data_IF_649426222755
#
_entry.id   IF_649426222755
#
_cell.length_a   1.000
_cell.length_b   1.000
_cell.length_c   1.000
_cell.angle_alpha   90.00
_cell.angle_beta   90.00
_cell.angle_gamma   90.00
#
_symmetry.space_group_name_H-M   'P 1'
#
loop_
_entity.id
_entity.type
_entity.pdbx_description
1 polymer ?
#
# COMPACT_ATOMS: atom_id res chain seq x y z
N UNK A 1 -11.56 -14.39 -6.87
CA UNK A 1 -11.54 -12.70 -6.55
C UNK A 1 -10.47 -11.58 -6.95
N UNK A 2 -9.18 -12.28 -6.39
CA UNK A 2 -7.79 -10.97 -6.51
C UNK A 2 -7.65 -10.93 -8.02
N UNK A 3 -7.63 -11.68 -8.81
CA UNK A 3 -7.46 -12.37 -10.29
C UNK A 3 -8.51 -11.57 -11.28
N UNK A 4 -9.39 -11.73 -10.91
CA UNK A 4 -10.68 -11.02 -11.19
C UNK A 4 -10.44 -9.68 -11.04
N UNK A 5 -10.43 -9.11 -9.77
CA UNK A 5 -10.07 -8.07 -9.36
C UNK A 5 -8.63 -7.04 -10.28
N UNK A 6 -7.76 -8.01 -10.24
CA UNK A 6 -6.62 -7.48 -11.45
C UNK A 6 -7.06 -6.99 -12.81
N UNK A 7 -7.69 -8.14 -13.27
CA UNK A 7 -8.46 -8.35 -15.01
C UNK A 7 -9.11 -6.95 -14.67
N UNK A 8 -9.74 -6.73 -14.19
CA UNK A 8 -10.69 -5.62 -14.23
C UNK A 8 -9.82 -3.87 -14.02
N UNK A 9 -9.33 -3.63 -12.80
CA UNK A 9 -7.91 -2.93 -13.34
C UNK A 9 -7.16 -2.54 -14.68
N UNK A 10 -6.53 -4.12 -14.93
CA UNK A 10 -5.89 -4.03 -16.44
C UNK A 10 -6.94 -3.38 -17.64
N UNK A 11 -8.57 -4.07 -17.47
CA UNK A 11 -9.37 -3.83 -18.73
C UNK A 11 -9.93 -2.94 -18.55
N UNK A 12 -10.47 -2.29 -17.49
CA UNK A 12 -11.21 -0.77 -17.58
C UNK A 12 -11.22 0.14 -18.03
N UNK A 13 -12.13 0.47 -19.05
CA UNK A 13 -12.17 1.45 -19.72
C UNK A 13 -13.09 2.71 -19.31
N UNK A 14 -13.48 2.95 -18.15
CA UNK A 14 -13.68 3.79 -17.90
C UNK A 14 -13.61 3.80 -15.63
N UNK A 15 -13.25 4.45 -14.91
CA UNK A 15 -12.93 5.06 -13.66
C UNK A 15 -14.14 4.05 -12.81
N UNK A 16 -15.70 3.86 -12.91
CA UNK A 16 -16.30 2.56 -11.96
C UNK A 16 -15.37 1.25 -12.18
N UNK A 17 -15.56 1.21 -13.14
CA UNK A 17 -14.81 -0.63 -13.49
C UNK A 17 -12.94 -0.51 -12.85
N UNK A 18 -12.70 0.66 -13.08
CA UNK A 18 -11.77 0.88 -12.68
C UNK A 18 -11.80 0.49 -10.99
N UNK A 19 -12.37 1.40 -10.35
CA UNK A 19 -12.78 1.39 -8.99
C UNK A 19 -13.09 0.18 -8.52
N UNK A 20 -14.66 -0.44 -9.06
CA UNK A 20 -14.19 -2.13 -8.56
C UNK A 20 -13.33 -3.00 -8.62
N UNK A 21 -12.58 -2.67 -9.83
CA UNK A 21 -11.34 -3.58 -9.36
C UNK A 21 -10.81 -3.39 -8.05
N UNK A 22 -10.22 -2.44 -8.11
CA UNK A 22 -9.68 -1.37 -7.09
C UNK A 22 -9.67 -2.25 -5.77
N UNK A 23 -11.14 -2.06 -5.22
CA UNK A 23 -11.83 -2.48 -4.18
C UNK A 23 -11.30 -3.85 -4.09
N UNK A 24 -11.58 -4.87 -5.01
CA UNK A 24 -11.65 -6.36 -5.68
C UNK A 24 -10.26 -6.82 -4.74
N UNK A 25 -9.38 -6.36 -5.34
CA UNK A 25 -7.83 -6.51 -5.40
C UNK A 25 -7.83 -5.81 -3.43
N UNK A 26 -8.19 -4.99 -3.12
CA UNK A 26 -8.28 -4.27 -2.02
C UNK A 26 -8.61 -5.33 -0.59
N UNK A 27 -10.08 -5.73 -0.77
CA UNK A 27 -10.73 -6.51 -0.16
C UNK A 27 -9.80 -8.09 -0.12
N UNK A 28 -9.79 -8.66 -1.11
CA UNK A 28 -8.81 -10.26 -1.56
C UNK A 28 -7.84 -9.72 -0.60
N UNK A 29 -7.07 -8.84 -0.86
CA UNK A 29 -5.82 -9.03 -0.14
C UNK A 29 -5.49 -8.76 1.67
N UNK A 30 -6.20 -8.06 1.93
CA UNK A 30 -6.40 -7.80 3.59
C UNK A 30 -7.11 -8.92 4.19
N UNK A 31 -8.20 -10.16 3.25
CA UNK A 31 -8.52 -10.89 3.75
C UNK A 31 -7.54 -12.15 3.70
N UNK A 32 -6.46 -12.15 3.06
CA UNK A 32 -5.32 -13.46 2.29
C UNK A 32 -4.09 -12.79 3.70
N UNK A 33 -4.00 -11.49 4.07
CA UNK A 33 -3.70 -10.84 5.35
C UNK A 33 -3.86 -11.59 7.10
N UNK A 34 -5.25 -11.64 6.34
CA UNK A 34 -5.96 -12.21 8.35
C UNK A 34 -6.30 -13.75 7.66
N UNK A 35 -5.52 -14.33 6.92
CA UNK A 35 -5.48 -16.03 6.62
C UNK A 35 -5.60 -16.59 7.84
N UNK A 36 -4.80 -16.74 8.70
CA UNK A 36 -4.11 -16.93 9.97
C UNK A 36 -4.91 -16.36 10.83
N UNK A 37 -6.33 -16.08 11.11
CA UNK A 37 -6.61 -15.16 11.66
C UNK A 37 -6.68 -15.54 13.23
N UNK A 38 -6.75 -16.89 13.69
CA UNK A 38 -6.36 -17.42 15.34
C UNK A 38 -5.63 -16.75 15.50
N UNK A 39 -4.53 -15.73 15.23
CA UNK A 39 -3.32 -15.47 15.47
C UNK A 39 -3.61 -13.55 15.15
N UNK A 40 -3.47 -13.01 16.72
CA UNK A 40 -4.30 -11.95 17.11
C UNK A 40 -3.59 -10.79 16.27
N UNK A 41 -2.03 -11.06 16.56
CA UNK A 41 -0.96 -9.95 15.28
C UNK A 41 -1.51 -10.24 13.48
N UNK A 42 -2.25 -11.40 13.14
CA UNK A 42 -2.16 -11.31 11.54
C UNK A 42 -3.37 -10.55 11.46
N UNK A 43 -4.82 -10.62 12.66
CA UNK A 43 -5.51 -9.62 12.38
C UNK A 43 -5.77 -8.17 12.50
N UNK A 44 -4.85 -8.03 13.65
CA UNK A 44 -4.37 -6.27 13.48
C UNK A 44 -3.87 -6.29 12.50
N UNK A 45 -2.62 -6.29 11.76
CA UNK A 45 -1.95 -6.05 10.35
C UNK A 45 -3.04 -6.28 9.36
N UNK A 46 -3.68 -7.17 9.06
CA UNK A 46 -4.96 -7.03 8.06
C UNK A 46 -6.15 -6.03 7.94
N UNK A 47 -6.20 -5.70 9.37
CA UNK A 47 -7.13 -4.21 9.37
C UNK A 47 -6.06 -3.30 9.38
N UNK A 48 -5.11 -2.98 9.85
CA UNK A 48 -3.79 -2.14 9.25
C UNK A 48 -3.77 -1.75 7.63
N UNK A 49 -3.46 -2.69 7.00
CA UNK A 49 -3.80 -2.71 5.82
C UNK A 49 -4.69 -2.06 5.09
N UNK A 50 -6.13 -2.47 5.58
CA UNK A 50 -7.39 -2.45 5.01
C UNK A 50 -7.39 -0.87 5.33
N UNK A 51 -7.21 -0.46 6.56
CA UNK A 51 -7.39 0.70 6.54
C UNK A 51 -6.50 2.35 5.82
N UNK A 52 -5.35 1.71 5.44
CA UNK A 52 -4.30 2.12 4.53
C UNK A 52 -5.10 2.11 3.24
N UNK A 53 -5.65 0.87 2.52
CA UNK A 53 -6.57 0.96 1.51
C UNK A 53 -8.20 1.92 1.32
N UNK A 54 -8.82 1.61 2.59
CA UNK A 54 -9.91 2.68 2.46
C UNK A 54 -9.41 3.85 2.31
N UNK A 55 -8.23 4.54 3.02
CA UNK A 55 -7.80 6.32 2.24
C UNK A 55 -7.20 5.82 1.52
N UNK A 56 -6.74 4.76 0.26
CA UNK A 56 -6.46 5.25 -1.04
C UNK A 56 -7.43 4.79 -2.12
N UNK A 57 -8.73 3.94 -1.60
CA UNK A 57 -9.89 4.01 -2.00
C UNK A 57 -10.56 5.63 -2.12
N UNK A 58 -10.76 6.16 -0.91
CA UNK A 58 -11.23 7.45 -0.83
C UNK A 58 -10.83 8.38 -1.87
N UNK A 59 -9.04 8.60 -1.87
CA UNK A 59 -8.65 9.39 -2.97
C UNK A 59 -8.76 9.24 -4.15
N UNK A 60 -8.95 7.78 -4.66
CA UNK A 60 -9.27 7.38 -6.10
C UNK A 60 -11.07 7.86 -6.19
N UNK A 61 -11.78 8.05 -5.28
CA UNK A 61 -12.94 8.27 -5.47
C UNK A 61 -13.32 9.80 -6.02
N UNK A 62 -12.77 10.59 -4.88
CA UNK A 62 -12.50 12.30 -4.47
C UNK A 62 -12.06 12.15 -6.35
N UNK A 63 -10.98 11.24 -6.52
CA UNK A 63 -10.74 12.01 -7.97
C UNK A 63 -11.18 11.51 -9.30
N UNK A 64 -12.32 10.49 -8.65
CA UNK A 64 -13.07 10.09 -10.05
C UNK A 64 -14.38 10.85 -10.17
N UNK A 65 -14.86 11.98 -8.78
CA UNK A 65 -15.88 12.46 -8.82
C UNK A 65 -15.86 13.90 -9.57
N UNK A 66 -14.34 14.44 -8.90
CA UNK A 66 -13.85 15.74 -9.70
C UNK A 66 -13.61 15.11 -10.64
N UNK A 67 -13.29 14.62 -11.32
CA UNK A 67 -12.88 14.26 -12.99
C UNK A 67 -14.04 14.26 -13.76
N UNK A 68 -15.29 13.54 -13.01
CA UNK A 68 -16.71 13.60 -13.62
C UNK A 68 -16.89 15.28 -13.50
N UNK A 69 -16.92 15.83 -12.86
CA UNK A 69 -17.36 17.13 -12.80
C UNK A 69 -16.48 18.35 -13.11
N UNK A 70 -15.47 17.84 -13.50
CA UNK A 70 -14.37 18.42 -14.83
C UNK A 70 -14.65 18.43 -16.36
N UNK A 71 -14.77 17.48 -16.54
CA UNK A 71 -15.20 16.06 -18.02
C UNK A 71 -15.51 15.88 -18.47
N UNK A 72 -17.12 16.05 -17.45
CA UNK A 72 -18.40 15.50 -17.83
C UNK A 72 -18.43 14.19 -18.54
N UNK A 73 -17.22 13.19 -18.13
CA UNK A 73 -17.35 11.60 -18.72
C UNK A 73 -16.17 11.20 -17.68
N UNK A 74 -16.63 9.71 -17.73
CA UNK A 74 -15.90 8.66 -17.02
C UNK A 74 -15.50 7.61 -17.38
N UNK A 75 -14.69 7.85 -19.09
CA UNK A 75 -13.94 7.17 -19.79
C UNK A 75 -12.49 7.17 -19.77
N UNK A 76 -12.19 6.42 -19.44
CA UNK A 76 -10.42 6.08 -19.33
C UNK A 76 -9.59 6.65 -20.82
N UNK A 77 -10.31 6.29 -21.61
CA UNK A 77 -9.79 6.43 -22.67
C UNK A 77 -9.51 7.90 -23.32
N UNK A 78 -10.61 8.59 -22.62
CA UNK A 78 -10.90 9.92 -23.04
C UNK A 78 -9.93 10.42 -22.35
N UNK A 79 -9.43 10.45 -20.80
CA UNK A 79 -8.86 10.70 -19.75
C UNK A 79 -7.19 10.37 -20.15
N UNK A 80 -6.53 9.64 -20.26
CA UNK A 80 -5.38 8.64 -20.49
C UNK A 80 -4.99 8.38 -21.99
N UNK A 81 -5.75 9.58 -23.06
CA UNK A 81 -4.83 9.58 -24.57
C UNK A 81 -5.22 8.69 -25.49
N UNK A 82 -6.71 8.22 -25.38
CA UNK A 82 -7.20 7.24 -27.09
C UNK A 82 -6.87 8.50 -27.68
N UNK A 83 -6.75 8.02 -28.94
CA UNK A 83 -6.71 8.32 -30.46
C UNK A 83 -7.14 9.67 -31.20
N UNK A 84 -8.33 10.32 -30.17
CA UNK A 84 -8.70 11.98 -30.49
C UNK A 84 -8.56 12.91 -29.65
N UNK A 85 -7.16 13.27 -30.48
CA UNK A 85 -6.69 15.29 -30.27
C UNK A 85 -7.73 16.22 -29.82
N UNK A 86 -9.11 15.43 -28.96
CA UNK A 86 -9.90 16.67 -28.28
C UNK A 86 -10.37 16.57 -27.23
N UNK A 87 -9.51 15.05 -26.36
CA UNK A 87 -9.58 15.43 -25.35
C UNK A 87 -8.65 15.67 -23.86
N UNK A 88 -7.63 15.94 -24.45
CA UNK A 88 -6.68 16.44 -23.38
C UNK A 88 -6.78 17.87 -23.40
N UNK A 89 -7.78 18.42 -23.91
CA UNK A 89 -8.05 19.63 -23.90
C UNK A 89 -9.24 19.96 -22.56
N UNK A 90 -10.04 19.16 -21.90
CA UNK A 90 -11.07 19.18 -21.38
C UNK A 90 -10.57 19.34 -19.62
N UNK A 91 -9.13 18.79 -19.14
CA UNK A 91 -8.88 18.93 -17.63
C UNK A 91 -7.39 19.67 -17.69
N UNK A 92 -7.14 21.01 -17.45
CA UNK A 92 -6.06 21.55 -17.70
C UNK A 92 -6.07 22.91 -16.22
N UNK A 93 -4.98 23.08 -16.11
CA UNK A 93 -4.42 23.87 -14.91
C UNK A 93 -4.61 23.44 -13.10
N UNK A 94 -5.42 23.80 -13.00
CA UNK A 94 -5.35 23.85 -11.42
C UNK A 94 -6.03 22.52 -11.36
N UNK A 95 -7.32 22.41 -11.90
CA UNK A 95 -7.93 21.15 -11.83
C UNK A 95 -7.01 19.57 -12.34
N UNK A 96 -6.76 19.63 -13.88
CA UNK A 96 -5.73 18.52 -13.65
C UNK A 96 -4.67 17.78 -12.39
N UNK A 97 -3.86 19.09 -11.95
CA UNK A 97 -3.28 18.96 -10.41
C UNK A 97 -3.51 18.56 -9.66
N UNK A 98 -4.87 18.84 -9.28
CA UNK A 98 -5.67 18.37 -7.85
C UNK A 98 -6.15 16.70 -8.33
N UNK A 99 -6.65 16.46 -9.51
CA UNK A 99 -6.72 15.47 -9.74
C UNK A 99 -5.60 14.49 -9.89
N UNK A 100 -4.37 14.66 -10.35
CA UNK A 100 -3.16 14.34 -10.10
C UNK A 100 -3.05 13.79 -9.17
N UNK A 101 -2.82 14.95 -8.16
CA UNK A 101 -2.43 15.05 -6.54
C UNK A 101 -3.39 13.78 -6.30
N UNK A 102 -4.64 13.66 -6.41
CA UNK A 102 -5.48 13.03 -5.59
C UNK A 102 -4.94 11.31 -6.19
N UNK A 103 -4.82 11.49 -7.32
CA UNK A 103 -4.34 9.53 -8.26
C UNK A 103 -3.07 9.63 -6.91
N UNK A 104 -2.11 10.66 -7.50
CA UNK A 104 -0.91 10.12 -6.41
C UNK A 104 -1.13 9.46 -5.00
N UNK A 105 -2.00 10.10 -4.35
CA UNK A 105 -2.29 9.26 -2.73
C UNK A 105 -3.06 8.12 -2.98
N UNK A 106 -3.94 8.28 -3.85
CA UNK A 106 -4.11 6.50 -3.78
C UNK A 106 -2.97 5.83 -4.23
N UNK A 107 -2.54 6.02 -5.26
CA UNK A 107 -1.29 5.47 -5.68
C UNK A 107 -0.17 5.13 -4.17
N UNK A 108 -0.01 5.59 -3.63
CA UNK A 108 0.97 5.93 -2.35
C UNK A 108 0.39 4.81 -1.34
N UNK A 109 -1.27 4.79 -1.22
CA UNK A 109 -1.38 3.76 -0.18
C UNK A 109 -1.75 2.32 -0.76
N UNK A 110 -2.28 2.57 -2.28
CA UNK A 110 -2.04 0.72 -2.90
C UNK A 110 -0.46 0.18 -3.08
N UNK A 111 0.44 1.12 -3.40
CA UNK A 111 1.56 0.48 -3.58
C UNK A 111 2.48 0.89 -2.60
N UNK A 112 2.17 1.70 -1.27
CA UNK A 112 3.26 1.34 0.24
C UNK A 112 3.95 2.42 -0.27
N UNK A 113 3.47 3.65 -0.71
CA UNK A 113 4.88 4.54 -1.23
C UNK A 113 4.69 5.35 0.17
N UNK A 114 5.90 6.48 0.23
CA UNK A 114 5.53 7.04 1.59
C UNK A 114 4.02 8.12 1.83
N UNK A 115 3.86 8.43 3.12
CA UNK A 115 3.87 7.54 4.71
C UNK A 115 3.28 6.11 4.62
N UNK A 116 2.50 5.10 3.75
CA UNK A 116 1.87 4.16 4.14
C UNK A 116 2.91 2.87 4.03
N UNK A 117 4.47 3.10 3.70
CA UNK A 117 5.45 2.30 3.30
C UNK A 117 5.21 1.22 4.47
N UNK A 118 4.97 1.01 5.44
CA UNK A 118 5.02 -0.13 6.35
C UNK A 118 3.79 -1.18 6.69
N UNK A 119 2.49 -0.82 5.65
CA UNK A 119 1.88 -2.11 5.43
C UNK A 119 2.34 -3.12 4.83
N UNK A 120 3.06 -2.64 3.70
CA UNK A 120 3.95 -4.36 2.83
C UNK A 120 4.48 -4.98 3.79
N UNK A 121 5.21 -4.70 4.75
CA UNK A 121 6.22 -5.06 5.49
C UNK A 121 5.18 -6.28 6.30
N UNK A 122 4.08 -5.13 6.74
CA UNK A 122 3.04 -6.07 8.20
C UNK A 122 2.03 -7.37 7.01
N UNK A 123 1.96 -7.15 6.21
CA UNK A 123 1.08 -8.12 5.21
C UNK A 123 2.17 -9.24 4.77
N UNK A 124 3.28 -9.42 5.17
CA UNK A 124 3.59 -10.50 4.70
C UNK A 124 3.26 -11.71 5.96
N UNK A 125 2.68 -11.32 7.02
CA UNK A 125 1.86 -12.04 7.66
C UNK A 125 1.07 -13.48 7.40
N UNK A 126 1.03 -13.14 6.10
CA UNK A 126 0.02 -14.26 5.02
C UNK A 126 0.28 -15.66 4.61
N UNK A 127 0.11 -16.30 4.21
CA UNK A 127 0.90 -17.61 3.80
C UNK A 127 1.46 -17.34 2.61
N UNK A 128 2.73 -17.46 2.70
CA UNK A 128 3.95 -17.37 1.54
C UNK A 128 3.49 -17.19 0.43
N UNK A 129 3.14 -18.09 -0.51
CA UNK A 129 2.32 -17.98 -2.23
C UNK A 129 1.57 -16.98 -2.21
N UNK A 130 0.75 -16.59 -1.52
CA UNK A 130 -0.45 -15.86 -1.24
C UNK A 130 0.50 -14.13 -1.38
N UNK A 131 1.24 -14.02 -0.07
CA UNK A 131 2.41 -12.95 -0.14
C UNK A 131 3.25 -12.78 -1.91
N UNK A 132 3.49 -13.97 -2.38
CA UNK A 132 4.66 -13.84 -3.52
C UNK A 132 3.43 -13.06 -4.70
N UNK A 133 2.47 -13.85 -4.75
CA UNK A 133 1.28 -13.44 -6.00
C UNK A 133 0.79 -12.00 -5.60
N UNK A 134 0.16 -11.82 -4.83
CA UNK A 134 -0.99 -10.64 -4.42
C UNK A 134 -0.43 -9.38 -4.07
N UNK A 135 -0.10 -9.78 -2.89
CA UNK A 135 0.53 -8.58 -2.83
C UNK A 135 2.10 -7.86 -2.56
N UNK A 136 2.68 -9.02 -2.52
CA UNK A 136 4.56 -8.71 -2.95
C UNK A 136 4.54 -8.57 -4.41
N UNK A 137 3.94 -9.05 -5.20
CA UNK A 137 3.62 -9.08 -6.92
C UNK A 137 3.08 -7.81 -7.40
N UNK A 138 1.72 -8.53 -7.71
CA UNK A 138 0.81 -7.57 -7.97
C UNK A 138 0.29 -6.32 -7.85
N UNK A 139 -0.17 -5.90 -6.35
CA UNK A 139 -1.10 -5.31 -6.00
C UNK A 139 0.00 -4.19 -5.46
N UNK A 140 1.24 -4.05 -5.42
CA UNK A 140 1.82 -3.42 -5.28
C UNK A 140 2.04 -2.27 -6.19
N UNK A 141 2.61 -3.53 -7.89
CA UNK A 141 2.41 -2.53 -8.98
C UNK A 141 1.17 -1.90 -10.00
N UNK A 142 -0.32 -2.52 -8.79
CA UNK A 142 -0.92 -2.04 -9.32
C UNK A 142 -1.78 0.01 -9.14
N UNK A 143 -0.72 0.21 -8.36
CA UNK A 143 -1.16 1.65 -8.48
C UNK A 143 0.12 2.35 -9.32
N UNK A 144 1.59 2.06 -9.82
CA UNK A 144 2.27 2.38 -10.74
C UNK A 144 1.36 2.19 -12.15
N UNK A 145 1.27 1.01 -12.21
CA UNK A 145 0.14 1.01 -13.56
C UNK A 145 -0.92 1.73 -13.29
N UNK A 146 -1.55 2.41 -12.76
CA UNK A 146 -2.53 3.19 -12.48
C UNK A 146 -1.84 4.80 -13.25
N UNK A 147 -0.71 5.05 -12.31
CA UNK A 147 -0.16 6.51 -13.07
C UNK A 147 0.70 6.21 -14.06
N UNK A 148 0.75 4.99 -14.77
CA UNK A 148 1.02 4.82 -16.16
C UNK A 148 -0.02 5.33 -16.82
N UNK A 149 -0.91 4.76 -16.91
CA UNK A 149 -1.97 4.65 -17.38
C UNK A 149 -2.85 6.24 -17.13
N UNK A 150 -2.21 6.89 -16.15
CA UNK A 150 -2.04 8.39 -15.85
C UNK A 150 -1.29 9.72 -16.55
N UNK A 151 -0.67 9.27 -17.39
CA UNK A 151 0.53 9.66 -18.04
C UNK A 151 0.00 11.17 -18.67
N UNK A 152 -0.91 10.95 -19.78
CA UNK A 152 -1.41 12.61 -19.89
C UNK A 152 -1.96 13.47 -19.41
N UNK A 153 -2.47 12.91 -18.15
CA UNK A 153 -2.88 13.95 -17.10
C UNK A 153 -1.69 14.19 -15.88
N UNK A 154 -0.84 13.66 -15.66
CA UNK A 154 0.79 13.56 -15.30
C UNK A 154 1.47 15.22 -15.90
N UNK A 155 1.35 14.87 -17.81
CA UNK A 155 2.01 15.59 -18.16
C UNK A 155 1.25 17.00 -18.42
N UNK A 156 -0.13 17.34 -17.61
CA UNK A 156 -0.40 18.44 -17.92
C UNK A 156 -0.22 19.04 -16.38
N UNK A 157 0.10 18.66 -15.30
CA UNK A 157 0.33 18.29 -13.86
C UNK A 157 1.70 18.48 -13.51
N UNK A 158 2.71 19.52 -14.01
CA UNK A 158 3.94 19.64 -13.60
C UNK A 158 4.31 19.54 -12.01
N UNK A 159 3.86 20.67 -11.35
CA UNK A 159 3.62 20.25 -9.79
C UNK A 159 3.27 19.01 -9.21
N UNK A 160 2.29 18.05 -9.59
CA UNK A 160 2.02 16.76 -9.18
C UNK A 160 3.14 15.92 -9.90
N UNK A 161 3.53 15.64 -10.78
CA UNK A 161 4.87 14.98 -11.64
C UNK A 161 5.77 15.62 -10.86
N UNK A 162 6.16 16.69 -10.23
CA UNK A 162 7.53 17.09 -8.94
C UNK A 162 7.23 15.93 -7.81
N UNK A 163 6.26 16.24 -7.10
CA UNK A 163 5.94 15.46 -6.25
C UNK A 163 5.65 13.91 -6.07
N UNK A 164 5.33 13.46 -7.29
CA UNK A 164 5.46 11.88 -7.40
C UNK A 164 6.98 11.48 -7.78
N UNK A 165 7.26 12.10 -8.39
CA UNK A 165 9.14 11.87 -8.45
C UNK A 165 9.96 12.28 -7.20
N UNK A 166 9.07 13.13 -5.88
CA UNK A 166 10.02 13.23 -4.82
C UNK A 166 9.32 12.43 -3.95
N UNK A 167 8.10 11.68 -4.01
CA UNK A 167 7.61 10.66 -3.30
C UNK A 167 8.24 9.43 -3.22
N UNK A 168 8.39 9.08 -5.01
CA UNK A 168 9.26 7.95 -5.53
C UNK A 168 10.52 7.70 -5.06
N UNK A 169 11.38 8.68 -5.34
CA UNK A 169 12.84 8.98 -4.43
C UNK A 169 12.94 8.73 -3.10
N UNK A 170 11.92 9.21 -2.44
CA UNK A 170 11.91 9.30 -1.07
C UNK A 170 11.56 7.98 -0.22
N UNK A 171 10.72 7.18 -1.15
CA UNK A 171 10.25 6.08 -0.85
C UNK A 171 11.80 5.17 -0.90
N UNK A 172 12.19 5.03 -2.23
CA UNK A 172 13.22 3.84 -2.78
C UNK A 172 14.47 4.19 -1.83
N UNK A 173 15.10 5.16 -0.94
CA UNK A 173 16.22 5.61 -0.41
C UNK A 173 15.78 5.16 0.82
N UNK A 174 14.26 5.27 1.51
CA UNK A 174 13.71 5.00 2.57
C UNK A 174 14.17 3.04 2.59
N UNK A 175 13.22 3.00 1.60
CA UNK A 175 13.04 1.03 1.23
C UNK A 175 14.33 0.40 1.51
N UNK A 176 15.79 0.98 0.44
CA UNK A 176 16.68 0.66 0.01
C UNK A 176 17.83 0.54 1.23
N UNK A 177 17.71 1.33 2.48
CA UNK A 177 18.36 1.32 4.01
C UNK A 177 17.42 0.30 4.56
N UNK A 178 16.33 0.25 5.15
CA UNK A 178 15.28 -0.56 5.58
C UNK A 178 15.30 -1.94 5.71
N UNK A 179 15.48 -2.14 4.16
CA UNK A 179 15.76 -4.10 3.82
C UNK A 179 16.93 -4.11 4.14
N UNK A 180 17.93 -3.49 4.21
CA UNK A 180 19.17 -4.25 4.63
C UNK A 180 19.45 -4.75 6.36
N UNK A 181 18.44 -3.97 7.10
CA UNK A 181 18.35 -4.16 8.84
C UNK A 181 17.37 -5.04 8.74
N UNK A 182 16.69 -5.62 8.00
CA UNK A 182 15.39 -6.51 8.48
C UNK A 182 15.91 -7.85 8.60
N UNK A 183 15.40 -8.11 9.70
CA UNK A 183 15.89 -9.61 10.27
C UNK A 183 15.36 -10.79 9.59
N UNK A 184 14.29 -10.59 9.03
CA UNK A 184 13.22 -11.95 8.16
C UNK A 184 13.31 -11.94 6.99
N UNK A 185 13.36 -12.80 5.40
CA UNK A 185 13.82 -12.77 4.45
C UNK A 185 12.14 -11.89 3.60
N UNK A 186 10.88 -12.32 4.30
CA UNK A 186 9.91 -11.62 3.69
C UNK A 186 10.07 -10.25 3.68
N UNK A 187 10.27 -9.50 4.99
CA UNK A 187 9.71 -8.42 5.38
C UNK A 187 10.67 -7.57 4.54
N UNK A 188 12.59 -8.20 4.14
CA UNK A 188 13.63 -7.84 3.18
C UNK A 188 13.41 -7.69 1.91
N UNK A 189 12.59 -8.80 1.50
CA UNK A 189 12.37 -8.88 0.04
C UNK A 189 11.11 -7.74 -0.24
N UNK A 190 10.09 -7.52 0.98
CA UNK A 190 9.03 -6.33 0.41
C UNK A 190 9.65 -5.09 0.45
N UNK A 191 10.78 -4.56 1.47
CA UNK A 191 11.44 -3.33 1.38
C UNK A 191 11.81 -3.33 0.35
N UNK A 192 12.64 -4.33 -0.39
CA UNK A 192 13.60 -4.67 -1.66
C UNK A 192 12.55 -4.19 -2.94
N UNK A 193 11.16 -4.42 -2.62
CA UNK A 193 10.41 -4.45 -3.57
C UNK A 193 9.89 -2.98 -3.95
N UNK A 194 9.28 -2.37 -2.13
CA UNK A 194 9.39 -1.25 -2.46
C UNK A 194 10.41 0.02 -2.90
N UNK A 195 11.66 -0.53 -2.79
CA UNK A 195 12.55 0.21 -3.66
C UNK A 195 12.52 0.13 -5.20
N UNK A 196 12.17 -0.60 -5.80
CA UNK A 196 12.10 -0.86 -6.92
C UNK A 196 10.62 -0.21 -7.54
N UNK A 197 9.80 -0.26 -6.89
CA UNK A 197 8.25 0.62 -7.08
C UNK A 197 8.49 2.08 -6.74
N UNK A 198 9.50 2.51 -6.05
CA UNK A 198 9.57 3.73 -6.15
C UNK A 198 10.57 4.71 -7.01
N UNK A 199 11.62 3.44 -7.76
CA UNK A 199 11.57 4.26 -8.79
C UNK A 199 11.49 3.92 -10.02
N UNK A 200 10.34 3.03 -10.16
CA UNK A 200 9.34 3.23 -11.22
C UNK A 200 8.32 4.53 -11.24
N UNK A 201 7.66 4.52 -9.75
CA UNK A 201 7.38 5.96 -10.27
C UNK A 201 7.70 7.36 -10.62
N UNK A 202 9.48 7.25 -10.24
CA UNK A 202 10.35 8.31 -10.46
C UNK A 202 10.55 8.32 -12.01
N UNK A 203 10.47 7.15 -12.57
CA UNK A 203 10.47 6.65 -14.18
C UNK A 203 9.56 7.25 -14.67
N UNK A 204 8.05 7.03 -14.11
CA UNK A 204 6.78 7.57 -14.62
C UNK A 204 6.77 9.40 -14.77
N UNK A 205 7.59 9.64 -12.97
CA UNK A 205 7.19 11.53 -13.07
C UNK A 205 8.42 12.08 -13.67
N UNK A 206 9.38 11.77 -14.43
CA UNK A 206 10.15 11.84 -15.47
C UNK A 206 9.74 12.03 -17.24
N UNK A 207 9.04 10.99 -17.22
CA UNK A 207 8.16 10.65 -18.43
C UNK A 207 8.82 9.73 -19.19
N UNK A 208 9.21 8.48 -18.38
CA UNK A 208 9.92 7.60 -18.91
C UNK A 208 9.15 6.53 -19.41
N UNK A 209 8.07 6.62 -19.68
CA UNK A 209 6.56 5.59 -19.71
C UNK A 209 7.30 4.03 -20.35
N UNK A 210 7.45 4.24 -21.22
CA UNK A 210 8.16 3.08 -21.72
C UNK A 210 9.17 2.08 -20.67
N UNK A 211 10.16 2.70 -20.16
CA UNK A 211 11.01 2.20 -19.62
C UNK A 211 10.21 1.50 -17.84
N UNK A 212 9.19 2.28 -17.23
CA UNK A 212 8.54 2.29 -16.07
C UNK A 212 7.62 1.12 -16.56
N UNK A 213 6.96 0.86 -17.48
CA UNK A 213 6.31 -0.44 -17.88
C UNK A 213 7.17 -1.76 -18.23
N UNK A 214 8.08 -1.62 -18.53
CA UNK A 214 8.93 -2.92 -18.88
C UNK A 214 9.70 -3.01 -17.55
N UNK A 215 10.19 -2.06 -16.79
CA UNK A 215 10.38 -2.32 -15.25
C UNK A 215 9.46 -3.10 -14.22
N UNK A 216 8.25 -2.18 -14.56
CA UNK A 216 7.46 -2.68 -13.70
C UNK A 216 7.00 -4.22 -14.13
N UNK A 217 6.88 -4.86 -15.11
CA UNK A 217 6.55 -5.87 -15.70
C UNK A 217 7.68 -6.84 -15.30
N UNK A 218 8.95 -6.49 -15.43
CA UNK A 218 9.88 -7.33 -15.41
C UNK A 218 10.16 -7.58 -13.76
N UNK A 219 9.92 -6.35 -13.14
CA UNK A 219 10.21 -6.69 -11.83
C UNK A 219 8.95 -7.44 -10.55
N UNK A 220 7.77 -7.34 -11.34
CA UNK A 220 6.71 -8.17 -11.06
C UNK A 220 6.61 -9.85 -10.99
N UNK A 221 7.21 -10.07 -12.35
CA UNK A 221 8.32 -11.03 -12.77
C UNK A 221 8.99 -11.96 -11.41
N UNK A 222 10.20 -10.93 -11.48
CA UNK A 222 11.28 -11.46 -11.19
C UNK A 222 10.99 -11.46 -9.46
N UNK A 223 9.72 -10.42 -8.61
CA UNK A 223 9.72 -10.83 -7.22
C UNK A 223 8.85 -11.83 -6.87
N UNK A 224 8.04 -12.75 -7.84
CA UNK A 224 7.09 -13.40 -7.86
C UNK A 224 8.14 -14.56 -7.71
N UNK A 225 9.31 -14.90 -8.41
CA UNK A 225 10.05 -15.91 -8.69
C UNK A 225 10.99 -15.87 -6.98
N UNK A 226 11.01 -14.72 -6.44
CA UNK A 226 12.20 -14.51 -5.00
C UNK A 226 11.27 -15.07 -4.46
N UNK A 227 9.97 -14.46 -3.93
CA UNK A 227 9.22 -15.07 -2.94
C UNK A 227 9.16 -16.30 -2.31
N UNK A 228 8.44 -16.83 -4.00
CA UNK A 228 8.81 -18.37 -4.38
C UNK A 228 9.52 -19.10 -4.07
N UNK A 229 10.51 -18.58 -4.39
CA UNK A 229 12.37 -19.36 -3.94
C UNK A 229 12.84 -19.42 -2.93
N UNK A 230 12.43 -18.25 -1.80
CA UNK A 230 13.32 -18.04 -0.63
C UNK A 230 12.76 -18.92 0.23
N UNK A 231 11.87 -20.09 0.32
CA UNK A 231 11.58 -21.07 1.18
C UNK A 231 12.74 -21.68 1.18
N UNK A 232 12.93 -22.62 -0.23
CA UNK A 232 13.65 -23.51 -0.41
C UNK A 232 15.50 -23.16 -0.66
N UNK A 233 15.89 -21.78 -0.61
CA UNK A 233 17.09 -20.68 -0.16
C UNK A 233 16.92 -20.95 0.93
N UNK A 234 16.45 -20.44 1.27
CA UNK A 234 16.49 -21.19 3.40
C UNK A 234 16.44 -22.25 4.08
N UNK A 235 16.15 -23.20 3.70
CA UNK A 235 16.38 -24.77 3.83
C UNK A 235 17.68 -24.84 3.44
N UNK A 236 17.84 -24.53 2.33
CA UNK A 236 19.76 -25.10 1.72
C UNK A 236 20.56 -24.34 2.61
N UNK A 237 20.28 -23.33 2.71
CA UNK A 237 21.66 -22.59 3.93
C UNK A 237 21.31 -23.16 4.87
N UNK A 238 20.34 -23.33 5.77
CA UNK A 238 20.14 -24.04 6.87
C UNK A 238 20.77 -25.53 6.93
N UNK A 239 20.62 -26.24 5.63
CA UNK A 239 20.97 -27.42 5.26
C UNK A 239 22.89 -27.61 5.72
N UNK A 240 23.01 -26.36 5.26
CA UNK A 240 24.78 -26.01 4.42
C UNK A 240 25.33 -25.53 5.72
N UNK A 241 24.72 -24.97 6.41
CA UNK A 241 25.43 -24.28 8.39
C UNK A 241 25.12 -25.32 9.06
N UNK A 242 24.45 -26.41 8.98
CA UNK A 242 24.22 -27.63 9.83
C UNK A 242 25.38 -28.36 9.37
N UNK A 243 25.78 -28.68 8.01
CA UNK A 243 27.00 -29.60 7.83
C UNK A 243 28.48 -28.93 7.82
N UNK A 244 28.29 -27.55 7.76
CA UNK A 244 29.90 -26.72 8.26
C UNK A 244 30.15 -26.66 9.69
N UNK A 245 28.87 -26.63 10.25
CA UNK A 245 29.28 -26.52 12.16
C UNK A 245 29.57 -25.08 12.23
N UNK A 246 29.44 -23.75 11.51
CA UNK A 246 29.72 -22.72 11.55
C UNK A 246 29.39 -21.45 10.66
N UNK A 247 28.75 -20.39 10.65
CA UNK A 247 28.05 -19.20 10.10
C UNK A 247 28.84 -18.59 9.16
N UNK A 248 28.64 -18.42 7.93
CA UNK A 248 29.72 -18.19 6.84
C UNK A 248 30.26 -16.50 7.27
N UNK A 249 31.28 -15.67 7.68
CA UNK A 249 31.48 -14.69 7.88
C UNK A 249 30.73 -13.67 6.61
N UNK A 250 30.15 -12.57 7.15
CA UNK A 250 29.49 -11.90 6.16
C UNK A 250 30.32 -11.03 6.14
N UNK A 251 31.36 -10.80 4.80
CA UNK A 251 32.17 -9.76 4.36
C UNK A 251 31.55 -8.39 4.01
N UNK A 252 32.46 -7.53 5.08
CA UNK A 252 31.97 -5.89 5.48
C UNK A 252 31.73 -4.98 4.06
N UNK A 253 31.00 -4.54 4.12
CA UNK A 253 30.40 -3.78 2.82
C UNK A 253 31.71 -2.62 2.39
N UNK A 254 31.58 -2.65 1.46
CA UNK A 254 32.68 -1.26 0.55
C UNK A 254 32.19 0.02 1.52
N UNK A 255 30.52 0.18 1.27
CA UNK A 255 30.14 1.43 2.16
C UNK A 255 30.33 1.79 3.43
N UNK A 256 30.40 0.32 4.21
CA UNK A 256 30.57 0.48 6.02
C UNK A 256 32.17 0.61 5.88
N UNK A 257 33.04 0.67 5.22
CA UNK A 257 34.24 1.50 5.21
C UNK A 257 34.33 2.73 5.08
N UNK A 258 33.29 3.48 4.09
CA UNK A 258 33.35 5.03 4.05
C UNK A 258 32.92 5.46 4.75
N UNK A 259 31.94 5.31 5.23
CA UNK A 259 30.94 5.94 6.27
C UNK A 259 31.57 5.98 7.55
N UNK A 260 31.02 7.43 8.63
CA UNK A 260 31.67 7.28 9.86
C UNK A 260 30.61 6.69 10.76
N UNK A 261 31.09 6.16 11.91
CA UNK A 261 30.35 4.78 13.10
C UNK A 261 29.20 6.26 13.84
N UNK A 262 28.97 7.16 13.94
CA UNK A 262 28.27 7.82 14.06
C UNK A 262 26.74 8.05 13.24
N UNK A 263 27.08 7.89 11.88
CA UNK A 263 26.36 8.58 10.97
C UNK A 263 25.75 6.58 10.77
N UNK A 264 26.79 5.62 10.55
CA UNK A 264 26.32 4.51 10.42
C UNK A 264 25.08 4.25 11.59
N UNK A 265 25.57 4.28 12.67
CA UNK A 265 24.68 4.06 13.90
C UNK A 265 23.54 4.89 13.62
N UNK A 266 22.97 5.69 13.62
CA UNK A 266 21.74 6.74 13.14
C UNK A 266 21.17 6.22 11.95
N UNK A 267 21.80 5.96 10.70
CA UNK A 267 21.00 5.20 9.54
C UNK A 267 20.11 3.60 10.01
N UNK A 268 21.42 3.40 10.87
CA UNK A 268 20.93 1.74 11.13
C UNK A 268 19.26 1.97 12.49
N UNK A 269 19.94 3.20 13.34
CA UNK A 269 18.74 2.95 14.31
C UNK A 269 17.21 3.99 12.94
N UNK A 270 16.96 4.47 12.47
CA UNK A 270 16.33 5.03 11.31
C UNK A 270 15.52 4.20 10.47
N UNK A 271 16.82 3.16 9.69
CA UNK A 271 16.08 2.07 8.89
C UNK A 271 15.48 1.10 9.81
N UNK A 272 16.10 1.08 11.18
CA UNK A 272 15.57 -0.15 12.10
C UNK A 272 13.98 -0.10 12.23
N UNK A 273 13.88 1.55 12.73
CA UNK A 273 12.55 1.93 13.26
C UNK A 273 11.34 2.35 11.81
N UNK A 274 11.95 2.32 10.70
CA UNK A 274 11.45 2.42 9.38
C UNK A 274 11.21 3.62 9.18
N UNK A 275 11.95 4.48 9.21
CA UNK A 275 11.84 6.27 9.36
C UNK A 275 10.52 6.51 10.19
N UNK A 276 10.40 6.24 11.54
CA UNK A 276 9.35 6.49 12.47
C UNK A 276 7.80 6.55 11.62
N UNK A 277 7.54 6.09 10.67
CA UNK A 277 6.77 6.48 10.04
C UNK A 277 5.43 6.10 10.65
N UNK A 278 5.53 5.00 11.48
CA UNK A 278 4.52 4.19 11.62
C UNK A 278 3.74 5.33 13.47
N UNK A 279 4.87 5.59 13.72
CA UNK A 279 4.85 6.94 14.41
C UNK A 279 4.26 8.11 14.55
N UNK A 280 4.49 8.69 13.45
CA UNK A 280 3.99 9.98 12.84
C UNK A 280 2.88 9.29 12.30
N UNK A 281 2.33 8.43 11.42
CA UNK A 281 0.77 8.38 10.92
C UNK A 281 0.02 8.01 12.06
N UNK A 282 0.49 7.27 12.86
CA UNK A 282 -0.36 6.93 14.04
C UNK A 282 -0.79 8.33 15.16
N UNK A 283 0.17 9.08 15.13
CA UNK A 283 0.12 10.64 15.92
C UNK A 283 -0.72 11.26 15.02
N UNK A 284 -0.21 11.38 13.90
CA UNK A 284 -1.32 12.59 12.67
C UNK A 284 -2.70 11.86 12.20
N UNK A 285 -2.84 11.18 11.90
CA UNK A 285 -3.79 9.99 11.11
C UNK A 285 -5.25 9.41 12.27
N UNK A 286 -3.88 8.75 13.19
CA UNK A 286 -4.96 7.77 14.14
C UNK A 286 -5.36 7.68 14.55
N UNK A 287 -4.66 8.36 15.72
CA UNK A 287 -4.92 9.37 16.98
C UNK A 287 -6.45 9.95 17.00
N UNK A 288 -6.47 11.21 16.19
CA UNK A 288 -7.48 12.22 16.15
C UNK A 288 -8.60 11.92 15.59
N UNK A 289 -8.48 10.66 14.59
CA UNK A 289 -9.64 9.99 13.65
C UNK A 289 -10.02 9.35 14.98
N UNK A 290 -9.76 7.99 15.41
CA UNK A 290 -9.62 7.18 17.00
C UNK A 290 -10.61 8.09 17.79
N UNK A 291 -10.24 9.24 17.99
CA UNK A 291 -11.02 10.47 19.23
C UNK A 291 -12.28 10.83 18.60
N UNK A 292 -11.99 11.13 17.20
CA UNK A 292 -13.60 11.54 16.41
C UNK A 292 -14.51 10.52 16.66
N UNK A 293 -14.04 9.48 16.42
CA UNK A 293 -15.06 8.42 16.09
C UNK A 293 -15.54 7.74 17.48
N UNK A 294 -14.83 7.74 18.95
CA UNK A 294 -15.43 7.66 19.81
C UNK A 294 -16.32 8.73 20.59
N UNK A 295 -16.06 10.06 19.90
CA UNK A 295 -16.91 11.26 20.38
C UNK A 295 -18.14 11.22 19.76
N UNK A 296 -18.49 10.67 18.21
CA UNK A 296 -19.43 10.36 17.48
C UNK A 296 -20.22 9.03 18.39
N UNK A 297 -18.89 7.64 18.48
CA UNK A 297 -20.38 6.71 19.11
C UNK A 297 -20.95 7.05 20.74
N UNK A 298 -19.99 7.83 21.22
CA UNK A 298 -20.62 8.50 22.47
C UNK A 298 -21.68 9.35 22.09
N UNK A 299 -21.99 9.97 21.36
CA UNK A 299 -23.38 10.83 20.39
C UNK A 299 -24.04 9.82 20.22
N UNK A 300 -23.61 9.15 19.48
CA UNK A 300 -25.12 7.63 19.70
C UNK A 300 -25.56 7.12 20.27
N UNK A 301 -24.57 6.24 21.51
CA UNK A 301 -25.24 6.27 22.83
C UNK A 301 -26.09 7.43 23.39
N UNK A 302 -25.84 8.32 23.58
CA UNK A 302 -26.64 9.25 24.25
C UNK A 302 -28.17 9.69 23.27
N UNK A 303 -28.00 9.70 21.73
CA UNK A 303 -28.97 9.77 20.84
C UNK A 303 -29.95 8.53 20.87
N UNK A 304 -29.47 7.38 21.02
CA UNK A 304 -30.14 6.09 21.54
C UNK A 304 -30.69 6.32 23.22
N UNK A 305 -29.83 6.53 24.01
CA UNK A 305 -30.73 6.76 25.26
C UNK A 305 -31.79 7.96 25.54
N UNK A 306 -30.99 9.16 24.79
CA UNK A 306 -32.47 10.20 24.57
C UNK A 306 -34.13 10.33 23.86
N UNK A 307 -33.47 9.67 23.11
CA UNK A 307 -34.75 8.59 21.91
C UNK A 307 -35.34 7.76 22.53
N UNK A 308 -34.79 6.58 22.84
CA UNK A 308 -35.17 5.46 23.49
C UNK A 308 -35.60 5.61 24.78
N UNK A 309 -36.58 6.67 25.35
CA UNK A 309 -37.00 6.85 26.61
C UNK A 309 -38.21 5.15 27.37
N UNK A 310 -38.28 4.51 26.04
CA UNK A 310 -38.93 3.52 26.47
C UNK A 310 -37.85 2.57 27.11
N UNK A 311 -37.01 2.22 28.69
CA UNK A 311 -36.78 1.47 28.96
C UNK A 311 -37.31 0.32 28.80
N UNK A 312 -37.30 -1.00 27.69
CA UNK A 312 -37.41 -1.92 27.56
C UNK A 312 -36.70 -2.84 29.48
N UNK A 313 -37.83 -3.24 30.61
CA UNK A 313 -37.39 -3.65 31.86
C UNK A 313 -36.54 -5.41 30.63
N UNK A 314 -35.41 -5.12 31.04
CA UNK A 314 -34.48 -6.19 31.24
C UNK A 314 -34.59 -7.06 32.34
N UNK A 315 -35.77 -8.37 31.89
CA UNK A 315 -36.54 -9.41 32.70
C UNK A 315 -35.28 -9.65 33.33
N UNK A 316 -34.87 -9.31 34.33
CA UNK A 316 -34.24 -9.93 35.31
C UNK A 316 -34.69 -11.34 35.88
N UNK A 317 -34.22 -12.52 34.92
CA UNK A 317 -34.38 -13.40 35.44
C UNK A 317 -34.09 -13.66 36.60
N UNK A 318 -35.14 -14.27 37.69
CA UNK A 318 -35.19 -14.23 38.97
C UNK A 318 -34.06 -15.56 39.33
N UNK A 319 -33.54 -15.45 40.46
CA UNK A 319 -32.62 -16.63 41.17
C UNK A 319 -33.86 -17.70 41.37
N UNK A 320 -34.25 -18.73 41.09
CA UNK A 320 -35.17 -19.59 41.40
C UNK A 320 -34.32 -20.48 42.30
N UNK A 321 -33.79 -20.49 43.28
CA UNK A 321 -33.30 -21.43 44.10
C UNK A 321 -34.53 -22.25 44.55
N UNK A 322 -34.49 -23.71 43.99
CA UNK A 322 -35.42 -24.53 45.04
C UNK A 322 -34.60 -25.83 44.54
N UNK A 323 -34.64 -26.11 46.04
CA UNK A 323 -34.11 -27.63 46.18
C UNK A 323 -34.91 -28.98 45.75
N UNK A 324 -33.75 -30.07 45.11
CA UNK A 324 -33.79 -31.32 45.62
C UNK A 324 -32.96 -31.88 44.46
#
# INVERSE_FOLDING_TARGET
MFVTGMLLVALAGNVEVLFIGWEFVGLSSALLVAFFHERPAAVSNALRVLSVYRISDAAMLSAAVLLHHVAGTDSLSLLFGGTQAASAVLVNGTSATIIAVLLIVAVAGKSALLPFSSWLPRAMEGPTPSSAVYYGSLSIHAGCFLLLRAAPLLEQAAAARLLAGALGAATAILAAMTTRVQSDVKSSLAYAALTQVGIIVVEIAIGWYTIAFVHLAGHACFRLLQFLSAPNVLHDLHGMEDAIGNRPSRPVGYLETLTSDRIRRRLFLVALERGFLDSILDRIVVVPFTRLARQLTRLDVWLCDAVMTTRWPVAIVGGDDQDE
#
